data_IF_268244208255
#
_entry.id   IF_268244208255
#
_cell.length_a   1.000
_cell.length_b   1.000
_cell.length_c   1.000
_cell.angle_alpha   90.00
_cell.angle_beta   90.00
_cell.angle_gamma   90.00
#
_symmetry.space_group_name_H-M   'P 1'
#
loop_
_entity.id
_entity.type
_entity.pdbx_description
1 polymer ?
#
# COMPACT_ATOMS: atom_id res chain seq x y z
N UNK A 1 45.77 6.22 -76.18
CA UNK A 1 44.74 6.54 -76.12
C UNK A 1 44.07 5.87 -74.39
N UNK A 2 44.76 7.02 -73.13
CA UNK A 2 43.69 8.29 -73.02
C UNK A 2 42.87 7.88 -71.59
N UNK A 3 43.26 8.47 -70.32
CA UNK A 3 44.12 10.01 -69.54
C UNK A 3 44.14 9.81 -68.38
N UNK A 4 44.78 10.61 -67.84
CA UNK A 4 45.67 10.63 -66.43
C UNK A 4 44.59 11.52 -65.94
N UNK A 5 44.03 11.42 -64.45
CA UNK A 5 44.37 13.16 -64.05
C UNK A 5 44.75 12.27 -62.11
N UNK A 6 45.74 12.90 -61.79
CA UNK A 6 46.01 13.15 -60.49
C UNK A 6 45.01 13.66 -59.63
N UNK A 7 45.18 13.36 -58.21
CA UNK A 7 45.61 13.92 -56.79
C UNK A 7 45.26 13.30 -55.66
N UNK A 8 46.38 12.71 -55.09
CA UNK A 8 47.17 13.58 -54.34
C UNK A 8 46.46 13.52 -53.03
N UNK A 9 47.35 12.12 -52.04
CA UNK A 9 47.67 11.99 -50.52
C UNK A 9 46.93 13.12 -49.69
N UNK A 10 46.36 12.22 -48.30
CA UNK A 10 46.98 12.79 -47.18
C UNK A 10 47.01 11.33 -46.42
N UNK A 11 47.91 10.95 -45.90
CA UNK A 11 48.32 10.17 -44.67
C UNK A 11 47.27 10.31 -43.59
N UNK A 12 46.06 9.45 -43.13
CA UNK A 12 45.96 9.92 -41.95
C UNK A 12 46.31 8.93 -41.06
N UNK A 13 47.03 9.19 -39.88
CA UNK A 13 48.17 8.33 -38.92
C UNK A 13 46.56 7.28 -38.04
N UNK A 14 46.82 5.98 -38.56
CA UNK A 14 46.02 5.67 -37.52
C UNK A 14 46.77 5.32 -36.33
N UNK A 15 46.17 6.39 -34.96
CA UNK A 15 46.56 5.89 -33.57
C UNK A 15 45.56 5.19 -33.24
N UNK A 16 45.45 4.09 -32.65
CA UNK A 16 44.91 3.29 -31.86
C UNK A 16 43.60 4.59 -31.48
N UNK A 17 42.56 4.19 -31.51
CA UNK A 17 41.33 5.22 -30.83
C UNK A 17 41.57 4.18 -29.34
N UNK A 18 41.70 4.92 -28.34
CA UNK A 18 41.64 4.96 -26.66
C UNK A 18 40.40 4.04 -26.53
N UNK A 19 40.20 2.65 -26.04
CA UNK A 19 39.44 2.44 -25.13
C UNK A 19 38.53 3.51 -24.97
N UNK A 20 37.57 3.87 -25.04
CA UNK A 20 37.27 4.84 -23.80
C UNK A 20 36.42 4.20 -23.27
N UNK A 21 37.25 3.74 -21.77
CA UNK A 21 36.35 2.83 -20.95
C UNK A 21 35.08 3.61 -20.62
N UNK A 22 33.91 3.05 -20.52
CA UNK A 22 32.75 3.97 -19.75
C UNK A 22 33.07 4.41 -18.58
N UNK A 23 33.13 5.87 -18.47
CA UNK A 23 33.29 6.37 -17.39
C UNK A 23 31.88 5.92 -16.36
N UNK A 24 31.73 4.81 -15.31
CA UNK A 24 31.11 4.51 -14.38
C UNK A 24 29.93 5.87 -13.75
N UNK A 25 29.09 5.49 -14.52
CA UNK A 25 28.07 6.73 -14.28
C UNK A 25 27.96 6.52 -12.39
N UNK A 26 28.41 7.36 -12.06
CA UNK A 26 28.23 7.41 -10.40
C UNK A 26 26.71 7.35 -9.77
N UNK A 27 26.87 6.36 -9.05
CA UNK A 27 25.25 5.81 -8.22
C UNK A 27 25.03 6.57 -7.98
N UNK A 28 23.71 7.90 -7.75
CA UNK A 28 22.77 8.29 -6.59
C UNK A 28 22.70 7.86 -5.49
N UNK A 29 22.99 8.66 -4.63
CA UNK A 29 22.44 8.68 -3.27
C UNK A 29 21.33 9.10 -2.97
N UNK A 30 21.09 8.50 -1.63
CA UNK A 30 19.56 8.35 -0.90
C UNK A 30 19.34 9.53 -1.32
N UNK A 31 20.20 10.88 -0.59
CA UNK A 31 20.10 12.49 -0.12
C UNK A 31 19.97 13.10 -1.45
N UNK A 32 21.18 12.90 -2.38
CA UNK A 32 20.40 13.22 -3.75
C UNK A 32 19.22 13.50 -4.20
N UNK A 33 18.91 12.00 -4.42
CA UNK A 33 17.37 11.96 -4.78
C UNK A 33 16.13 12.46 -4.06
N UNK A 34 16.37 12.67 -2.46
CA UNK A 34 15.14 13.68 -2.06
C UNK A 34 15.03 14.95 -2.69
N UNK A 35 16.58 15.14 -2.35
CA UNK A 35 17.30 16.51 -2.66
C UNK A 35 16.41 17.24 -3.95
N UNK A 36 16.66 15.99 -4.90
CA UNK A 36 16.14 16.27 -6.33
C UNK A 36 14.20 16.26 -6.21
N UNK A 37 13.47 15.54 -5.51
CA UNK A 37 12.47 15.69 -5.02
C UNK A 37 11.84 16.33 -4.58
N UNK A 38 12.46 17.13 -3.60
CA UNK A 38 12.06 18.33 -2.69
C UNK A 38 12.13 19.63 -3.30
N UNK A 39 13.37 19.56 -4.25
CA UNK A 39 13.52 20.69 -4.86
C UNK A 39 12.99 21.01 -6.99
N UNK A 40 11.99 20.70 -6.61
CA UNK A 40 10.34 20.66 -7.39
C UNK A 40 10.92 19.56 -9.28
N UNK A 41 12.18 18.90 -8.90
CA UNK A 41 11.55 17.81 -10.45
C UNK A 41 10.44 16.87 -9.89
N UNK A 42 10.11 16.55 -8.98
CA UNK A 42 9.21 15.80 -8.96
C UNK A 42 7.54 16.66 -9.37
N UNK A 43 7.28 17.53 -8.63
CA UNK A 43 6.63 18.98 -9.02
C UNK A 43 6.20 19.27 -10.68
N UNK A 44 7.76 18.94 -11.31
CA UNK A 44 7.81 19.05 -12.77
C UNK A 44 6.53 18.09 -13.92
N UNK A 45 6.60 17.27 -12.97
CA UNK A 45 6.28 15.86 -13.29
C UNK A 45 5.06 15.87 -13.74
N UNK A 46 4.06 16.54 -12.39
CA UNK A 46 2.58 16.48 -11.69
C UNK A 46 1.79 17.88 -12.66
N UNK A 47 0.63 17.17 -12.66
CA UNK A 47 -0.43 18.50 -13.33
C UNK A 47 -1.23 19.12 -12.31
N UNK A 48 -1.07 18.90 -10.88
CA UNK A 48 -1.33 19.80 -9.39
C UNK A 48 -0.33 20.41 -9.32
N UNK A 49 -1.00 21.54 -8.48
CA UNK A 49 0.12 22.25 -7.95
C UNK A 49 0.64 22.08 -6.83
N UNK A 50 1.78 22.12 -6.36
CA UNK A 50 2.77 21.85 -5.82
C UNK A 50 3.53 22.82 -5.08
N UNK A 51 4.04 22.65 -3.62
CA UNK A 51 4.87 23.45 -2.96
C UNK A 51 5.74 22.63 -2.14
N UNK A 52 6.98 22.85 -1.85
CA UNK A 52 8.04 22.23 -0.94
C UNK A 52 8.00 23.02 0.33
N UNK A 53 7.36 22.22 1.37
CA UNK A 53 7.26 22.94 2.95
C UNK A 53 8.48 21.92 3.68
N UNK A 54 9.54 22.43 3.75
CA UNK A 54 10.67 21.72 4.57
C UNK A 54 10.96 20.08 3.99
N UNK A 55 10.76 18.74 4.66
CA UNK A 55 10.91 17.75 4.07
C UNK A 55 9.29 17.20 3.71
N UNK A 56 8.20 17.95 3.40
CA UNK A 56 7.45 17.37 2.65
C UNK A 56 6.88 18.37 1.18
N UNK A 57 6.37 17.60 0.60
CA UNK A 57 5.28 18.59 -0.78
C UNK A 57 3.86 18.52 -0.73
N UNK A 58 3.74 19.45 -0.31
CA UNK A 58 2.27 19.71 0.01
C UNK A 58 1.44 20.20 -1.54
N UNK A 59 0.21 19.45 -1.68
CA UNK A 59 -0.45 19.58 -2.95
C UNK A 59 -2.12 20.78 -2.35
N UNK A 60 -2.18 22.02 -2.90
CA UNK A 60 -3.13 22.88 -1.87
C UNK A 60 -4.52 22.46 -2.54
N UNK A 61 -4.73 21.85 -3.47
CA UNK A 61 -5.98 21.14 -4.35
C UNK A 61 -6.75 20.13 -3.24
N UNK A 62 -5.94 19.57 -2.32
CA UNK A 62 -6.32 18.40 -1.89
C UNK A 62 -6.26 18.15 -0.10
N UNK A 63 -5.57 19.32 0.38
CA UNK A 63 -4.66 19.64 1.51
C UNK A 63 -4.11 18.74 1.76
N UNK A 64 -2.91 18.16 0.73
CA UNK A 64 -2.35 16.91 0.80
C UNK A 64 -0.67 17.38 1.43
N UNK A 65 -0.38 16.29 2.00
CA UNK A 65 1.20 16.28 2.50
C UNK A 65 1.90 15.11 2.02
N UNK A 66 2.62 15.05 1.19
CA UNK A 66 3.38 14.20 0.57
C UNK A 66 4.73 13.87 1.06
N UNK A 67 5.21 12.93 1.69
CA UNK A 67 6.84 12.82 2.08
C UNK A 67 7.53 11.49 1.32
N UNK A 68 8.58 11.78 0.86
CA UNK A 68 9.23 10.91 0.25
C UNK A 68 10.32 9.58 1.10
N UNK A 69 10.29 8.96 0.46
CA UNK A 69 11.12 7.86 1.73
C UNK A 69 12.23 6.94 0.42
N UNK A 70 13.43 7.36 0.60
CA UNK A 70 14.32 5.95 -0.45
C UNK A 70 14.94 5.05 0.35
N UNK A 71 14.50 3.97 -0.17
CA UNK A 71 14.38 2.99 0.40
C UNK A 71 15.90 1.87 -0.07
N UNK A 72 15.85 1.98 -0.86
CA UNK A 72 17.11 1.22 -2.07
C UNK A 72 17.77 2.15 -2.79
N UNK A 73 18.85 2.60 -3.14
CA UNK A 73 19.78 2.91 -4.76
C UNK A 73 20.45 1.95 -4.85
N UNK A 74 20.66 1.17 -6.24
CA UNK A 74 21.66 0.37 -6.46
C UNK A 74 21.95 1.11 -8.35
N UNK A 75 23.06 0.40 -8.92
CA UNK A 75 23.19 0.76 -10.15
C UNK A 75 22.09 0.66 -11.15
N UNK A 76 21.54 0.06 -10.88
CA UNK A 76 20.30 0.00 -11.81
C UNK A 76 18.60 0.11 -11.03
N UNK A 77 18.78 -0.03 -10.29
CA UNK A 77 17.45 -0.19 -8.90
C UNK A 77 17.36 1.09 -7.87
N UNK A 78 16.39 1.71 -8.12
CA UNK A 78 15.98 2.97 -7.22
C UNK A 78 14.48 2.50 -6.38
N UNK A 79 14.46 2.07 -5.05
CA UNK A 79 12.61 2.25 -4.75
C UNK A 79 12.48 3.52 -3.50
N UNK A 80 11.48 4.23 -4.04
CA UNK A 80 10.99 5.15 -3.07
C UNK A 80 9.57 5.29 -3.30
N UNK A 81 9.19 5.18 -1.59
CA UNK A 81 7.83 5.03 -1.12
C UNK A 81 7.61 6.84 -0.56
N UNK A 82 6.65 6.65 -1.00
CA UNK A 82 5.29 8.19 -0.58
C UNK A 82 4.22 8.12 0.43
N UNK A 83 5.09 8.70 1.48
CA UNK A 83 3.68 8.49 2.30
C UNK A 83 2.80 9.65 2.34
N UNK A 84 1.69 10.05 2.41
CA UNK A 84 0.82 10.43 1.82
C UNK A 84 -0.45 10.99 2.49
N UNK A 85 -1.00 12.06 2.93
CA UNK A 85 -2.62 12.39 3.43
C UNK A 85 -3.38 13.59 3.38
N UNK A 86 -4.11 13.51 2.52
CA UNK A 86 -5.18 14.68 2.49
C UNK A 86 -6.46 14.60 3.47
N UNK A 87 -6.35 16.45 3.73
CA UNK A 87 -7.23 16.60 4.84
C UNK A 87 -8.20 16.47 4.18
N UNK A 88 -8.89 16.63 3.33
CA UNK A 88 -10.28 16.26 2.29
C UNK A 88 -10.86 15.15 1.89
N UNK A 89 -9.48 14.29 1.29
CA UNK A 89 -10.13 12.79 1.45
C UNK A 89 -10.01 12.31 2.41
N UNK A 90 -9.91 12.69 4.03
CA UNK A 90 -9.43 12.25 4.69
C UNK A 90 -8.81 10.51 5.35
N UNK A 91 -8.16 10.66 3.81
CA UNK A 91 -7.31 9.03 4.00
C UNK A 91 -5.80 9.50 3.73
N UNK A 92 -5.60 8.37 4.24
CA UNK A 92 -3.72 8.34 4.11
C UNK A 92 -3.73 7.26 3.28
N UNK A 93 -2.79 7.69 2.03
CA UNK A 93 -2.10 6.72 1.36
C UNK A 93 -0.85 6.68 1.20
N UNK A 94 -0.63 6.02 0.48
CA UNK A 94 0.94 4.63 0.48
C UNK A 94 1.16 4.23 -0.30
N UNK A 95 2.13 4.69 -1.37
CA UNK A 95 2.90 3.72 -2.86
C UNK A 95 3.76 3.84 -2.42
N UNK A 96 4.81 2.68 -3.32
CA UNK A 96 5.96 2.34 -3.50
C UNK A 96 6.10 2.20 -4.86
N UNK A 97 7.05 2.70 -5.42
CA UNK A 97 7.52 3.27 -6.70
C UNK A 97 9.09 2.57 -6.52
N UNK A 98 9.20 1.44 -7.73
CA UNK A 98 10.06 0.95 -7.93
C UNK A 98 10.74 1.06 -9.78
N UNK A 99 11.90 1.50 -10.19
CA UNK A 99 12.37 1.55 -10.84
C UNK A 99 13.49 1.21 -11.15
N UNK A 100 13.89 0.39 -12.48
CA UNK A 100 14.74 -0.52 -12.87
C UNK A 100 15.39 0.02 -14.11
N UNK A 101 16.27 0.86 -14.08
CA UNK A 101 17.10 1.41 -15.06
C UNK A 101 18.31 1.16 -15.78
N UNK A 102 18.93 1.56 -16.69
CA UNK A 102 20.12 0.91 -17.61
C UNK A 102 21.33 1.21 -16.51
N UNK A 103 21.25 2.53 -15.86
CA UNK A 103 21.59 3.37 -14.79
C UNK A 103 20.75 3.96 -13.55
N UNK A 104 21.23 4.36 -12.32
CA UNK A 104 20.88 5.02 -11.75
C UNK A 104 19.75 6.14 -11.73
N UNK A 105 20.51 6.69 -12.61
CA UNK A 105 19.41 8.08 -13.12
C UNK A 105 18.47 7.57 -13.60
N UNK A 106 18.13 6.90 -14.76
CA UNK A 106 17.30 6.02 -15.58
C UNK A 106 16.34 5.45 -14.39
N UNK A 107 16.69 4.71 -14.19
CA UNK A 107 15.85 4.22 -12.58
C UNK A 107 14.84 5.22 -11.57
N UNK A 108 15.83 6.13 -11.07
CA UNK A 108 15.00 6.88 -10.77
C UNK A 108 14.10 7.80 -11.43
N UNK A 109 14.18 8.04 -12.53
CA UNK A 109 13.64 8.60 -13.57
C UNK A 109 11.96 7.75 -13.54
N UNK A 110 12.37 6.40 -13.88
CA UNK A 110 11.06 5.86 -13.66
C UNK A 110 10.55 5.48 -12.84
N UNK A 111 11.15 5.36 -11.45
CA UNK A 111 10.29 5.50 -10.19
C UNK A 111 9.54 6.70 -9.83
N UNK A 112 10.09 7.71 -10.12
CA UNK A 112 8.99 8.98 -10.16
C UNK A 112 8.12 9.37 -11.17
N UNK A 113 8.80 9.06 -12.28
CA UNK A 113 7.39 8.90 -13.38
C UNK A 113 6.18 7.86 -13.37
N UNK A 114 6.57 6.90 -13.13
CA UNK A 114 5.69 5.67 -12.48
C UNK A 114 4.57 6.14 -11.31
N UNK A 115 4.98 6.86 -9.95
CA UNK A 115 4.23 7.70 -9.26
C UNK A 115 3.50 8.85 -9.82
N UNK A 116 4.21 9.66 -10.24
CA UNK A 116 3.65 10.63 -11.34
C UNK A 116 2.48 10.49 -11.72
N UNK A 117 2.72 9.41 -12.83
CA UNK A 117 1.62 9.11 -14.25
C UNK A 117 0.86 8.44 -13.91
N UNK A 118 0.58 7.65 -12.93
CA UNK A 118 -0.05 6.53 -12.52
C UNK A 118 -0.58 7.17 -11.00
N UNK A 119 -0.53 7.23 -9.96
CA UNK A 119 -1.03 7.55 -8.85
C UNK A 119 -1.38 8.86 -8.36
N UNK A 120 -0.76 10.39 -9.33
CA UNK A 120 -1.07 11.21 -8.70
C UNK A 120 -1.88 12.11 -10.01
N UNK A 121 -1.43 11.30 -11.52
CA UNK A 121 -2.47 11.56 -12.19
C UNK A 121 -3.89 10.81 -12.00
N UNK A 122 -4.26 9.89 -11.03
CA UNK A 122 -5.18 9.90 -10.60
C UNK A 122 -5.97 10.69 -9.50
N UNK A 123 -5.07 11.23 -8.80
CA UNK A 123 -5.57 12.18 -7.54
C UNK A 123 -5.92 13.88 -8.32
N UNK A 124 -5.27 13.50 -9.43
CA UNK A 124 -5.64 14.77 -10.62
C UNK A 124 -6.91 14.40 -10.73
N UNK A 125 -7.43 13.48 -11.61
CA UNK A 125 -9.08 13.40 -11.79
C UNK A 125 -9.77 13.40 -10.11
N UNK A 126 -9.53 13.33 -9.16
CA UNK A 126 -10.22 13.22 -7.90
C UNK A 126 -10.43 15.24 -8.12
N UNK A 127 -8.92 15.74 -8.31
CA UNK A 127 -9.52 16.87 -8.32
C UNK A 127 -10.22 18.11 -9.02
N UNK A 128 -10.03 17.42 -10.36
CA UNK A 128 -11.27 17.42 -11.16
C UNK A 128 -12.51 17.64 -11.56
N UNK A 129 -12.80 16.83 -10.24
CA UNK A 129 -14.07 16.09 -9.92
C UNK A 129 -14.38 14.71 -11.89
N UNK A 130 -13.38 14.16 -12.14
CA UNK A 130 -13.57 13.65 -13.76
C UNK A 130 -14.34 12.63 -13.00
N UNK A 131 -15.29 12.15 -12.64
CA UNK A 131 -15.86 11.39 -12.16
C UNK A 131 -16.34 10.13 -13.63
N UNK A 132 -15.69 8.81 -13.26
CA UNK A 132 -15.85 7.71 -14.57
C UNK A 132 -17.20 6.97 -14.24
N UNK A 133 -17.44 7.07 -12.76
CA UNK A 133 -18.98 6.09 -12.93
C UNK A 133 -19.39 6.33 -11.25
N UNK A 134 -20.43 6.17 -11.01
CA UNK A 134 -21.11 5.95 -9.85
C UNK A 134 -21.61 5.07 -9.73
N UNK A 135 -21.25 4.38 -8.04
CA UNK A 135 -21.88 2.70 -7.66
C UNK A 135 -22.20 3.18 -6.56
N UNK A 136 -22.80 2.23 -5.48
CA UNK A 136 -23.47 2.02 -4.58
C UNK A 136 -23.26 0.88 -3.67
N UNK A 137 -22.98 0.90 -2.48
CA UNK A 137 -22.90 -0.42 -1.68
C UNK A 137 -23.67 -0.37 0.02
N UNK A 138 -23.95 -1.27 0.54
CA UNK A 138 -24.23 -1.53 1.64
C UNK A 138 -23.01 -1.66 2.57
N UNK A 139 -23.05 -1.26 3.83
CA UNK A 139 -22.33 -1.43 5.25
C UNK A 139 -23.11 -1.55 6.39
N UNK A 140 -22.77 -2.82 7.19
CA UNK A 140 -23.43 -2.31 8.23
C UNK A 140 -25.36 -1.52 8.73
N UNK A 141 -25.69 -1.95 7.57
CA UNK A 141 -27.26 -1.81 7.53
C UNK A 141 -27.43 0.09 6.82
N UNK A 142 -26.58 0.39 6.64
CA UNK A 142 -26.51 1.72 5.77
C UNK A 142 -26.17 1.65 4.52
N UNK A 143 -26.83 1.95 3.67
CA UNK A 143 -26.37 2.70 2.07
C UNK A 143 -25.59 3.60 1.50
N UNK A 144 -24.49 3.15 1.00
CA UNK A 144 -23.58 4.56 0.34
C UNK A 144 -23.41 4.80 -0.58
N UNK A 145 -23.09 5.52 -0.98
CA UNK A 145 -23.20 6.17 -2.76
C UNK A 145 -21.45 6.74 -2.96
N UNK A 146 -21.63 6.31 -3.87
CA UNK A 146 -19.87 6.51 -4.61
C UNK A 146 -19.39 7.08 -5.91
N UNK A 147 -18.81 7.63 -6.21
CA UNK A 147 -17.78 8.28 -6.72
C UNK A 147 -16.54 7.66 -6.89
N UNK A 148 -16.69 7.12 -8.92
CA UNK A 148 -15.04 6.44 -8.86
C UNK A 148 -14.69 7.30 -9.85
N UNK A 149 -13.05 7.42 -9.88
CA UNK A 149 -12.04 7.90 -10.59
C UNK A 149 -10.82 6.94 -10.67
N UNK A 150 -10.12 7.13 -11.47
CA UNK A 150 -9.51 6.86 -12.28
C UNK A 150 -7.65 7.20 -13.01
N UNK A 151 -6.81 6.58 -12.54
CA UNK A 151 -5.92 6.98 -13.50
C UNK A 151 -5.66 6.07 -14.83
N UNK A 152 -5.10 6.72 -15.62
CA UNK A 152 -4.52 5.78 -16.97
C UNK A 152 -3.62 4.66 -16.83
N UNK A 153 -3.54 3.74 -17.25
CA UNK A 153 -2.70 2.66 -17.38
C UNK A 153 -1.19 3.05 -17.62
N UNK A 154 -0.77 3.02 -16.44
CA UNK A 154 0.98 3.22 -16.96
C UNK A 154 1.77 1.62 -17.03
N UNK A 155 2.10 1.45 -18.37
CA UNK A 155 3.08 0.20 -18.68
C UNK A 155 4.38 0.45 -19.04
N UNK A 156 5.01 -0.48 -18.19
CA UNK A 156 6.76 -0.35 -18.22
C UNK A 156 7.09 -2.08 -19.35
N UNK A 157 8.21 -1.81 -20.12
CA UNK A 157 8.74 -2.57 -20.70
C UNK A 157 8.64 -2.94 -22.24
N UNK A 158 9.49 -3.32 -23.09
CA UNK A 158 9.48 -3.45 -24.64
C UNK A 158 8.43 -4.17 -25.51
N UNK A 159 7.67 -4.67 -25.17
CA UNK A 159 6.82 -5.34 -26.19
C UNK A 159 6.33 -4.46 -27.38
N UNK A 160 6.13 -4.76 -28.52
CA UNK A 160 5.83 -4.49 -29.93
C UNK A 160 4.65 -5.18 -29.78
N UNK A 161 4.28 -5.88 -29.37
CA UNK A 161 2.27 -6.24 -29.63
C UNK A 161 1.65 -5.88 -28.41
N UNK A 162 0.67 -4.89 -29.04
CA UNK A 162 -0.28 -3.98 -28.81
C UNK A 162 -1.19 -4.77 -28.24
N UNK A 163 -1.36 -5.15 -26.94
CA UNK A 163 -2.27 -5.67 -26.19
C UNK A 163 -3.21 -5.13 -25.92
N UNK A 164 -4.74 -5.53 -26.03
CA UNK A 164 -5.61 -4.52 -25.78
C UNK A 164 -5.36 -3.85 -24.11
N UNK A 165 -6.12 -2.65 -24.13
CA UNK A 165 -5.85 -1.67 -22.45
C UNK A 165 -6.52 -3.32 -21.72
N UNK A 166 -6.26 -2.84 -20.54
CA UNK A 166 -6.41 -4.07 -19.65
C UNK A 166 -7.77 -3.29 -19.11
N UNK A 167 -9.20 -4.17 -19.11
CA UNK A 167 -10.46 -3.32 -18.05
C UNK A 167 -10.22 -3.73 -16.74
N UNK A 168 -9.13 -3.32 -15.93
CA UNK A 168 -9.20 -3.74 -14.87
C UNK A 168 -10.32 -3.44 -14.10
N UNK A 169 -11.36 -2.48 -14.05
CA UNK A 169 -12.30 -2.14 -13.30
C UNK A 169 -13.77 -3.17 -13.54
N UNK A 170 -13.65 -3.26 -15.14
CA UNK A 170 -14.62 -4.40 -15.00
C UNK A 170 -14.69 -5.93 -14.91
N UNK A 171 -13.14 -6.18 -14.34
CA UNK A 171 -12.52 -7.17 -14.01
C UNK A 171 -12.97 -7.03 -12.77
N UNK A 172 -12.81 -6.10 -12.18
CA UNK A 172 -12.61 -6.06 -10.02
C UNK A 172 -14.19 -5.42 -9.47
N UNK A 173 -14.74 -4.49 -10.31
CA UNK A 173 -15.42 -3.63 -9.63
C UNK A 173 -16.56 -4.73 -8.91
N UNK A 174 -17.14 -5.44 -8.82
CA UNK A 174 -17.75 -6.45 -8.07
C UNK A 174 -17.51 -6.33 -6.79
N UNK A 175 -16.17 -7.04 -6.85
CA UNK A 175 -15.30 -7.76 -5.76
C UNK A 175 -14.58 -6.22 -4.51
N UNK A 176 -14.86 -5.26 -5.48
CA UNK A 176 -14.64 -4.06 -4.85
C UNK A 176 -15.21 -3.37 -4.03
N UNK A 177 -16.38 -3.38 -4.47
CA UNK A 177 -17.70 -2.89 -3.96
C UNK A 177 -17.95 -3.93 -3.04
N UNK A 178 -18.02 -4.98 -3.33
CA UNK A 178 -18.05 -5.41 -1.83
C UNK A 178 -17.39 -5.32 -0.30
N UNK A 179 -16.34 -4.86 -0.80
CA UNK A 179 -15.20 -4.47 0.44
C UNK A 179 -14.93 -2.80 0.75
N UNK A 180 -16.57 -1.94 0.34
CA UNK A 180 -16.54 -0.81 0.02
C UNK A 180 -17.16 -0.79 2.00
N UNK A 181 -16.69 0.25 2.92
CA UNK A 181 -17.08 0.30 3.91
C UNK A 181 -17.77 1.81 4.26
N UNK A 182 -17.77 2.12 5.76
CA UNK A 182 -18.67 3.46 5.61
C UNK A 182 -16.79 4.40 5.50
N UNK A 183 -16.65 5.00 4.83
CA UNK A 183 -14.83 5.35 4.84
C UNK A 183 -14.97 6.79 3.38
N UNK A 184 -14.46 7.85 3.87
CA UNK A 184 -14.38 9.06 3.21
C UNK A 184 -13.83 8.76 1.38
N UNK A 185 -12.63 7.65 0.99
CA UNK A 185 -12.19 7.26 0.56
C UNK A 185 -11.71 6.30 0.44
N UNK A 186 -11.65 5.57 -0.58
CA UNK A 186 -10.91 4.01 -0.87
C UNK A 186 -10.29 4.33 -1.78
N UNK A 187 -9.15 3.59 -1.35
CA UNK A 187 -8.01 3.61 -3.20
C UNK A 187 -7.36 1.83 -3.41
N UNK A 188 -7.76 2.19 -4.78
CA UNK A 188 -7.49 0.58 -5.07
C UNK A 188 -6.12 0.33 -6.35
N UNK A 189 -5.43 -0.39 -6.04
CA UNK A 189 -3.95 -0.31 -6.64
C UNK A 189 -3.78 -1.62 -7.85
N UNK A 190 -3.87 -1.56 -8.84
CA UNK A 190 -3.79 -2.75 -9.43
C UNK A 190 -2.32 -2.82 -9.91
N UNK A 191 -1.56 -4.10 -9.92
CA UNK A 191 -0.39 -4.31 -10.53
C UNK A 191 -0.12 -5.64 -10.96
N UNK A 192 0.21 -5.09 -12.55
CA UNK A 192 0.18 -6.69 -13.27
C UNK A 192 1.68 -6.72 -13.84
N UNK A 193 2.07 -7.74 -13.56
CA UNK A 193 3.71 -7.92 -14.49
C UNK A 193 3.57 -9.49 -14.83
N UNK A 194 4.95 -9.60 -16.21
CA UNK A 194 5.23 -11.26 -16.53
C UNK A 194 6.36 -10.47 -17.12
N UNK A 195 7.29 -11.83 -16.80
CA UNK A 195 8.82 -12.17 -17.42
C UNK A 195 9.33 -13.47 -17.50
N UNK A 196 9.00 -13.53 -19.04
CA UNK A 196 9.07 -15.11 -19.09
C UNK A 196 7.81 -16.06 -18.80
N UNK A 197 7.94 -17.05 -17.80
CA UNK A 197 6.49 -17.90 -17.20
C UNK A 197 6.43 -17.37 -16.29
N UNK A 198 7.38 -16.37 -15.66
CA UNK A 198 6.77 -15.46 -14.31
C UNK A 198 5.73 -14.53 -14.12
N UNK A 199 4.92 -14.64 -13.50
CA UNK A 199 3.46 -13.34 -13.87
C UNK A 199 3.25 -13.19 -11.83
N UNK A 200 2.97 -12.00 -12.05
CA UNK A 200 2.85 -11.72 -10.75
C UNK A 200 1.58 -10.49 -10.99
N UNK A 201 0.27 -10.91 -10.26
CA UNK A 201 -0.76 -10.33 -10.05
C UNK A 201 -1.12 -9.67 -8.65
N UNK A 202 -1.02 -8.32 -8.47
CA UNK A 202 -1.06 -7.51 -7.22
C UNK A 202 -2.39 -6.96 -7.77
N UNK A 203 -3.31 -7.02 -6.32
CA UNK A 203 -4.84 -5.89 -6.04
C UNK A 203 -4.22 -5.55 -4.23
N UNK A 204 -4.28 -3.91 -4.17
CA UNK A 204 -4.43 -3.65 -2.97
C UNK A 204 -5.84 -2.75 -2.77
N UNK A 205 -6.53 -2.52 -1.66
CA UNK A 205 -7.21 -1.69 -1.58
C UNK A 205 -6.51 -1.55 0.03
N UNK A 206 -7.02 0.02 0.33
CA UNK A 206 -6.38 0.54 1.40
C UNK A 206 -5.02 0.08 1.76
N UNK A 207 -4.25 -0.08 1.03
CA UNK A 207 -2.79 -0.58 1.05
C UNK A 207 -2.61 -2.32 1.59
N UNK A 208 -3.84 -2.68 1.54
CA UNK A 208 -4.47 -4.17 1.96
C UNK A 208 -4.09 -5.41 0.59
N UNK A 209 -3.57 -6.35 1.11
CA UNK A 209 -3.31 -6.76 -0.22
C UNK A 209 -4.41 -8.20 -0.14
N UNK A 210 -5.36 -7.91 -1.74
CA UNK A 210 -6.26 -9.14 -1.89
C UNK A 210 -5.94 -10.10 -2.57
N UNK A 211 -5.56 -11.30 -2.14
CA UNK A 211 -4.94 -12.16 -3.15
C UNK A 211 -5.67 -13.15 -4.29
N UNK A 212 -7.35 -12.96 -3.59
CA UNK A 212 -8.05 -13.15 -4.75
C UNK A 212 -8.02 -12.15 -5.66
N UNK A 213 -8.46 -11.40 -5.88
CA UNK A 213 -8.28 -10.41 -6.54
C UNK A 213 -6.88 -10.41 -7.36
N UNK A 214 -5.36 -10.17 -6.61
CA UNK A 214 -4.51 -10.22 -7.55
C UNK A 214 -4.38 -11.43 -8.27
N UNK A 215 -5.01 -12.78 -7.55
CA UNK A 215 -4.89 -13.90 -8.84
C UNK A 215 -6.01 -13.40 -10.25
N UNK A 216 -6.69 -12.67 -10.22
CA UNK A 216 -7.61 -12.40 -11.18
C UNK A 216 -7.07 -11.11 -12.08
N UNK A 217 -6.56 -10.58 -11.39
CA UNK A 217 -4.93 -9.43 -12.04
C UNK A 217 -4.24 -10.05 -12.87
N UNK A 218 -3.87 -11.31 -12.44
CA UNK A 218 -2.36 -12.23 -12.65
C UNK A 218 -3.23 -13.05 -14.30
N UNK A 219 -4.44 -13.37 -14.03
CA UNK A 219 -5.06 -14.10 -15.03
C UNK A 219 -4.72 -13.23 -16.32
N UNK A 220 -4.31 -11.70 -16.47
CA UNK A 220 -4.08 -10.92 -17.55
C UNK A 220 -2.74 -11.31 -18.21
N UNK A 221 -1.88 -11.24 -17.12
CA UNK A 221 -0.53 -11.09 -17.44
C UNK A 221 -0.04 -12.17 -18.01
N UNK A 222 -0.72 -13.60 -17.52
CA UNK A 222 -0.65 -14.98 -18.19
C UNK A 222 -0.57 -15.08 -19.61
N UNK A 223 -1.54 -14.31 -20.40
CA UNK A 223 -1.67 -13.77 -21.91
C UNK A 223 -0.51 -13.12 -22.56
N UNK A 224 0.66 -12.39 -22.00
CA UNK A 224 1.04 -11.50 -22.29
C UNK A 224 2.41 -12.75 -23.21
N UNK A 225 2.77 -12.44 -24.35
CA UNK A 225 3.58 -13.30 -25.14
C UNK A 225 4.88 -12.20 -24.96
N UNK A 226 5.29 -12.35 -23.47
CA UNK A 226 6.66 -11.77 -23.92
C UNK A 226 7.82 -12.37 -22.80
N UNK A 227 8.81 -12.49 -23.45
CA UNK A 227 10.40 -12.58 -23.32
C UNK A 227 11.15 -11.44 -22.22
N UNK A 228 10.33 -10.40 -21.94
CA UNK A 228 10.90 -9.04 -21.48
C UNK A 228 10.35 -9.00 -20.39
N UNK A 229 10.95 -8.42 -19.39
CA UNK A 229 9.97 -7.36 -18.18
C UNK A 229 8.92 -6.67 -18.76
N UNK A 230 7.36 -7.06 -18.47
CA UNK A 230 6.42 -5.76 -18.59
C UNK A 230 5.58 -5.72 -17.43
N UNK A 231 5.05 -4.86 -17.29
CA UNK A 231 4.35 -4.27 -16.23
C UNK A 231 3.44 -3.36 -16.40
N UNK A 232 1.98 -3.55 -16.01
CA UNK A 232 0.96 -2.38 -16.08
C UNK A 232 0.97 -2.19 -14.58
N UNK A 233 0.40 -0.81 -14.08
CA UNK A 233 -0.23 -0.25 -12.96
C UNK A 233 -1.58 0.64 -13.32
N UNK A 234 -2.63 0.59 -12.51
CA UNK A 234 -3.75 1.38 -11.85
C UNK A 234 -4.02 1.68 -11.10
N UNK A 235 -4.14 3.17 -10.38
CA UNK A 235 -5.29 3.02 -9.43
C UNK A 235 -6.62 3.40 -9.84
N UNK A 236 -7.11 2.98 -8.84
CA UNK A 236 -8.75 4.03 -8.87
C UNK A 236 -8.91 4.31 -7.38
N UNK A 237 -9.74 5.34 -7.37
CA UNK A 237 -10.07 6.51 -6.27
C UNK A 237 -11.25 6.30 -6.09
N UNK A 238 -11.91 6.13 -4.87
CA UNK A 238 -13.55 5.72 -4.61
C UNK A 238 -13.83 6.67 -3.45
N UNK A 239 -14.43 7.53 -3.79
CA UNK A 239 -14.63 8.80 -2.88
C UNK A 239 -16.48 8.87 -2.32
N UNK A 240 -17.17 8.55 -1.24
CA UNK A 240 -17.76 8.33 -0.37
C UNK A 240 -18.61 10.10 -0.96
N UNK A 241 -19.89 9.79 -1.52
CA UNK A 241 -20.60 11.31 -1.38
C UNK A 241 -21.48 11.47 0.05
N UNK A 242 -21.08 12.53 0.20
CA UNK A 242 -20.92 13.51 1.51
C UNK A 242 -22.35 13.02 2.22
N UNK A 243 -23.57 13.13 2.01
CA UNK A 243 -24.96 12.87 2.34
C UNK A 243 -25.21 11.27 2.68
N UNK A 244 -23.92 10.25 2.55
CA UNK A 244 -24.39 8.82 2.77
C UNK A 244 -22.98 8.79 3.93
N UNK A 245 -21.99 9.58 4.12
CA UNK A 245 -20.91 8.65 5.24
C UNK A 245 -22.18 9.30 6.52
N UNK A 246 -21.43 8.15 7.24
CA UNK A 246 -21.66 8.38 8.57
C UNK A 246 -20.65 8.89 9.69
N UNK A 247 -20.67 9.66 10.73
CA UNK A 247 -19.90 10.14 11.38
C UNK A 247 -19.10 8.80 12.10
N UNK A 248 -17.65 9.56 11.79
CA UNK A 248 -16.34 8.42 12.55
C UNK A 248 -15.32 9.23 13.45
N UNK A 249 -15.61 9.15 14.73
CA UNK A 249 -15.09 9.59 15.57
C UNK A 249 -13.70 10.01 15.75
N UNK A 250 -12.84 9.03 14.54
CA UNK A 250 -11.38 9.46 14.34
C UNK A 250 -11.03 9.97 13.06
N UNK A 251 -12.45 10.68 12.13
CA UNK A 251 -11.63 11.27 10.91
C UNK A 251 -10.87 12.41 11.33
N UNK A 252 -10.25 12.95 9.97
CA UNK A 252 -9.31 13.80 9.61
C UNK A 252 -7.91 13.50 10.71
N UNK A 253 -7.25 15.10 10.71
CA UNK A 253 -6.10 14.49 11.73
C UNK A 253 -5.81 14.42 12.69
N UNK A 254 -6.77 15.26 13.76
CA UNK A 254 -6.98 15.09 15.18
C UNK A 254 -7.71 13.78 15.61
N UNK A 255 -8.91 13.29 14.43
CA UNK A 255 -9.52 12.10 15.08
C UNK A 255 -7.86 10.90 14.17
N UNK A 256 -7.31 10.91 13.91
CA UNK A 256 -5.88 9.63 13.40
C UNK A 256 -5.21 10.14 14.77
N UNK A 257 -4.93 11.03 15.04
CA UNK A 257 -3.44 11.51 16.60
C UNK A 257 -4.47 10.62 17.36
N UNK A 258 -5.64 11.11 17.98
CA UNK A 258 -6.48 10.54 18.90
C UNK A 258 -6.47 8.83 18.69
N UNK A 259 -6.74 8.30 17.44
CA UNK A 259 -6.18 6.79 17.46
C UNK A 259 -5.02 6.33 17.84
N UNK A 260 -4.27 6.65 17.21
CA UNK A 260 -2.97 6.19 17.38
C UNK A 260 -2.34 6.68 18.88
N UNK A 261 -2.97 7.96 19.53
CA UNK A 261 -2.18 7.87 20.58
C UNK A 261 -3.09 6.73 21.79
N UNK A 262 -4.60 6.06 21.03
CA UNK A 262 -5.64 5.21 22.26
C UNK A 262 -4.74 3.89 21.53
N UNK A 263 -4.56 3.13 20.36
CA UNK A 263 -3.30 1.83 20.54
C UNK A 263 -2.35 1.77 20.77
N UNK A 264 -1.38 3.49 21.46
CA UNK A 264 -0.49 3.40 21.99
C UNK A 264 -0.46 3.20 23.66
N UNK A 265 -1.54 3.57 23.70
CA UNK A 265 -1.78 3.48 25.65
C UNK A 265 -2.62 1.58 25.54
N UNK A 266 -3.29 1.42 24.78
CA UNK A 266 -3.20 0.21 24.62
C UNK A 266 -2.21 -0.94 24.87
N UNK A 267 -0.84 -1.00 23.87
CA UNK A 267 -0.07 -1.49 24.01
C UNK A 267 0.78 -0.91 24.97
N UNK A 268 1.01 0.12 25.71
CA UNK A 268 1.40 0.14 27.10
C UNK A 268 0.87 0.00 28.09
N UNK A 269 -0.49 -0.73 28.33
CA UNK A 269 -1.22 -1.63 28.82
C UNK A 269 -0.72 -3.09 29.13
N UNK A 270 -1.18 -3.36 27.88
CA UNK A 270 -1.00 -4.84 27.62
C UNK A 270 0.95 -5.27 27.56
N UNK A 271 2.04 -3.79 28.07
CA UNK A 271 3.35 -4.53 28.10
C UNK A 271 3.35 -4.55 29.84
N UNK A 272 2.70 -4.02 30.07
CA UNK A 272 2.58 -4.32 31.96
C UNK A 272 2.24 -5.33 32.66
N UNK A 273 0.75 -6.00 31.51
CA UNK A 273 0.41 -7.71 31.90
C UNK A 273 1.26 -8.36 32.68
N UNK A 274 0.97 -9.04 33.40
CA UNK A 274 1.48 -9.90 34.31
C UNK A 274 0.77 -11.13 34.41
N UNK A 275 -0.43 -11.04 34.63
CA UNK A 275 -1.09 -11.89 35.18
C UNK A 275 -2.63 -12.36 34.06
N UNK A 276 -3.34 -13.35 34.34
CA UNK A 276 -4.32 -13.84 33.41
C UNK A 276 -5.24 -13.17 33.49
N UNK A 277 -5.53 -12.68 35.10
CA UNK A 277 -6.71 -11.76 35.85
C UNK A 277 -6.47 -9.98 35.09
N UNK A 278 -5.02 -9.68 34.84
CA UNK A 278 -4.63 -8.18 34.26
C UNK A 278 -5.43 -8.31 32.63
N UNK A 279 -5.07 -9.50 31.98
CA UNK A 279 -5.43 -9.70 30.79
C UNK A 279 -6.90 -9.55 30.46
N UNK A 280 -7.45 -10.98 31.25
CA UNK A 280 -8.87 -10.19 31.11
C UNK A 280 -9.99 -9.40 31.18
N UNK A 281 -9.49 -8.44 32.45
CA UNK A 281 -9.56 -7.06 32.28
C UNK A 281 -8.83 -5.79 31.42
N UNK A 282 -7.98 -6.37 30.38
CA UNK A 282 -7.71 -5.29 29.82
C UNK A 282 -8.54 -4.29 28.70
N UNK A 283 -9.71 -5.09 28.14
CA UNK A 283 -10.54 -3.82 27.29
C UNK A 283 -11.24 -3.05 28.33
N UNK A 284 -11.57 -3.44 29.64
CA UNK A 284 -12.01 -2.38 30.49
C UNK A 284 -10.88 -1.49 31.27
N UNK A 285 -9.70 -1.61 31.35
CA UNK A 285 -8.72 -1.25 31.74
C UNK A 285 -8.53 0.21 30.24
N UNK A 286 -8.47 -0.37 29.65
CA UNK A 286 -8.47 0.43 28.09
C UNK A 286 -9.11 1.43 28.14
N UNK A 287 -10.59 0.73 28.13
CA UNK A 287 -11.89 1.73 27.46
C UNK A 287 -12.46 3.04 28.94
N UNK A 288 -11.40 2.63 29.81
CA UNK A 288 -11.37 3.41 30.91
C UNK A 288 -10.47 4.56 30.67
N UNK A 289 -9.49 4.72 29.92
CA UNK A 289 -8.55 5.06 29.98
C UNK A 289 -8.51 6.18 28.22
N UNK A 290 -9.07 5.95 26.92
CA UNK A 290 -9.19 6.07 26.08
C UNK A 290 -10.70 6.44 26.00
N UNK A 291 -12.08 6.69 26.82
CA UNK A 291 -12.86 6.63 26.89
C UNK A 291 -13.72 6.39 25.59
N UNK A 292 -13.49 5.07 24.47
CA UNK A 292 -14.22 3.89 23.52
C UNK A 292 -13.72 2.67 23.71
N UNK A 293 -15.04 1.89 24.23
CA UNK A 293 -14.98 0.83 24.65
C UNK A 293 -14.94 0.00 23.24
N UNK A 294 -15.66 0.33 22.09
CA UNK A 294 -14.94 -0.29 20.84
C UNK A 294 -14.01 -0.43 20.62
N UNK A 295 -13.00 0.63 20.47
CA UNK A 295 -11.97 0.26 20.09
C UNK A 295 -10.91 0.25 21.27
N UNK A 296 -11.14 -0.43 22.17
CA UNK A 296 -10.39 -1.13 23.48
C UNK A 296 -10.61 -2.66 22.71
N UNK A 297 -11.42 -2.85 22.48
CA UNK A 297 -12.29 -4.52 21.81
C UNK A 297 -11.68 -4.54 20.60
N UNK A 298 -11.75 -3.66 19.71
CA UNK A 298 -10.61 -3.92 18.35
C UNK A 298 -9.39 -3.75 18.51
N UNK A 299 -8.70 -2.89 19.71
CA UNK A 299 -7.38 -3.16 20.30
C UNK A 299 -6.91 -4.34 20.18
N UNK A 300 -7.53 -5.24 21.01
CA UNK A 300 -7.67 -5.98 21.72
C UNK A 300 -7.55 -7.38 20.66
N UNK A 301 -8.60 -7.42 19.75
CA UNK A 301 -8.98 -8.44 18.95
C UNK A 301 -7.97 -8.17 17.59
N UNK A 302 -7.80 -7.30 17.03
CA UNK A 302 -7.22 -7.24 16.02
C UNK A 302 -5.43 -6.97 16.05
N UNK A 303 -4.71 -6.32 16.93
CA UNK A 303 -3.41 -6.08 17.27
C UNK A 303 -2.76 -7.47 17.47
N UNK A 304 -3.16 -8.56 17.48
CA UNK A 304 -2.50 -9.60 17.82
C UNK A 304 -2.56 -10.40 16.49
N UNK A 305 -3.44 -10.24 15.59
CA UNK A 305 -3.56 -10.87 14.01
C UNK A 305 -2.77 -10.30 13.55
N UNK A 306 -2.47 -8.49 13.06
CA UNK A 306 -1.82 -8.11 13.02
C UNK A 306 -0.32 -8.09 12.69
N UNK A 307 0.08 -8.10 14.61
CA UNK A 307 1.49 -8.18 14.41
C UNK A 307 1.92 -9.85 13.69
N UNK A 308 1.21 -10.86 13.69
CA UNK A 308 0.97 -11.70 13.37
C UNK A 308 1.24 -12.05 11.58
N UNK A 309 0.12 -11.61 10.94
CA UNK A 309 0.04 -11.22 9.83
C UNK A 309 1.51 -10.76 8.94
N UNK A 310 1.89 -9.67 9.87
CA UNK A 310 2.70 -9.20 9.45
C UNK A 310 4.44 -9.96 9.64
N UNK A 311 4.58 -10.15 10.62
CA UNK A 311 5.50 -11.71 10.99
C UNK A 311 5.45 -12.81 10.24
N UNK A 312 4.38 -13.17 9.88
CA UNK A 312 4.84 -14.50 9.17
C UNK A 312 4.27 -14.67 7.68
N UNK A 313 4.50 -12.84 6.90
CA UNK A 313 4.28 -12.65 5.63
C UNK A 313 4.79 -13.32 4.74
N UNK A 314 5.64 -14.43 5.17
CA UNK A 314 6.86 -15.15 4.32
C UNK A 314 6.30 -16.67 4.41
N UNK A 315 5.19 -17.24 5.37
CA UNK A 315 4.60 -18.50 5.16
C UNK A 315 3.33 -18.64 5.27
N UNK A 316 2.84 -17.03 5.58
CA UNK A 316 0.78 -17.81 5.38
C UNK A 316 0.41 -16.06 3.91
N UNK A 317 -0.40 -16.51 3.35
CA UNK A 317 -1.11 -16.19 2.15
C UNK A 317 -2.73 -15.70 2.83
N UNK A 318 -2.70 -14.42 3.69
CA UNK A 318 -3.75 -13.92 4.41
C UNK A 318 -4.64 -13.37 3.18
N UNK A 319 -5.67 -13.73 3.59
CA UNK A 319 -7.04 -13.19 3.12
C UNK A 319 -7.60 -11.44 3.79
N UNK A 320 -8.45 -10.94 3.00
CA UNK A 320 -9.11 -10.19 4.15
C UNK A 320 -10.04 -10.46 4.58
N UNK A 321 -11.18 -11.22 4.40
CA UNK A 321 -12.62 -11.98 4.87
C UNK A 321 -12.44 -11.91 6.68
N UNK A 322 -13.21 -11.10 7.41
CA UNK A 322 -13.41 -11.61 9.05
C UNK A 322 -14.57 -11.84 8.79
N UNK A 323 -15.02 -12.66 10.13
CA UNK A 323 -16.18 -12.71 10.53
C UNK A 323 -16.56 -12.15 12.03
N UNK A 324 -17.34 -11.31 12.50
CA UNK A 324 -17.52 -10.80 14.19
C UNK A 324 -18.61 -11.76 14.41
N UNK A 325 -18.28 -12.18 15.59
CA UNK A 325 -19.27 -13.46 16.37
C UNK A 325 -19.55 -12.94 17.50
N UNK A 326 -20.76 -12.37 17.82
CA UNK A 326 -21.49 -12.65 19.05
C UNK A 326 -21.88 -13.60 20.16
N UNK A 327 -21.96 -13.30 21.27
CA UNK A 327 -21.99 -14.27 22.46
C UNK A 327 -23.63 -15.37 22.15
N UNK A 328 -24.45 -14.76 21.51
CA UNK A 328 -25.72 -15.56 20.68
C UNK A 328 -25.60 -16.51 19.87
N UNK A 329 -24.14 -16.68 18.95
CA UNK A 329 -23.68 -17.08 17.64
C UNK A 329 -24.18 -16.00 16.54
N UNK A 330 -24.71 -15.01 16.79
CA UNK A 330 -25.09 -14.19 15.51
C UNK A 330 -23.41 -14.12 15.08
N UNK A 331 -23.19 -13.76 14.01
CA UNK A 331 -22.11 -13.31 13.07
C UNK A 331 -22.40 -12.19 11.77
N UNK A 332 -21.36 -11.76 11.80
CA UNK A 332 -21.53 -10.44 10.41
C UNK A 332 -20.29 -10.83 9.55
N UNK A 333 -20.20 -11.36 8.79
CA UNK A 333 -19.13 -11.48 7.44
C UNK A 333 -18.69 -10.07 7.20
N UNK A 334 -17.74 -9.53 6.89
CA UNK A 334 -17.08 -8.17 6.52
C UNK A 334 -15.55 -8.52 6.21
N UNK A 335 -15.46 -7.35 5.65
CA UNK A 335 -13.98 -7.86 5.14
C UNK A 335 -12.78 -6.38 6.32
N UNK A 336 -11.46 -7.04 6.12
CA UNK A 336 -10.76 -6.02 6.88
C UNK A 336 -10.77 -4.23 6.24
N UNK A 337 -10.82 -4.34 4.98
CA UNK A 337 -10.86 -3.15 4.34
C UNK A 337 -12.45 -2.27 4.36
N UNK A 338 -13.66 -3.00 5.02
CA UNK A 338 -14.96 -2.41 5.36
C UNK A 338 -14.36 -1.48 6.88
N UNK A 339 -14.06 -2.00 7.50
CA UNK A 339 -14.14 -1.58 9.51
C UNK A 339 -13.15 -0.42 8.97
N UNK A 340 -13.68 0.62 9.92
CA UNK A 340 -13.02 2.15 9.88
C UNK A 340 -11.88 2.25 10.59
N UNK A 341 -11.23 1.24 11.43
CA UNK A 341 -10.26 1.42 12.32
C UNK A 341 -9.76 0.38 11.94
N UNK A 342 -9.75 -1.00 11.47
CA UNK A 342 -8.71 -1.48 11.13
C UNK A 342 -7.55 -0.86 10.50
N UNK A 343 -7.44 -0.46 9.46
CA UNK A 343 -6.03 0.05 8.66
C UNK A 343 -5.52 1.31 9.06
N UNK A 344 -6.42 2.07 10.34
CA UNK A 344 -5.60 2.77 11.30
C UNK A 344 -4.90 2.35 12.47
N UNK A 345 -5.57 1.02 13.04
CA UNK A 345 -5.09 0.44 14.14
C UNK A 345 -3.86 -0.20 13.80
N UNK A 346 -3.66 -0.36 12.12
CA UNK A 346 -2.73 -1.44 12.23
C UNK A 346 -1.62 -0.72 11.94
N UNK A 347 -1.74 0.57 10.86
CA UNK A 347 -0.47 2.14 10.47
C UNK A 347 -0.08 2.45 12.05
N UNK A 348 -1.24 2.55 12.87
CA UNK A 348 -0.64 2.86 14.16
C UNK A 348 0.18 1.94 15.05
N UNK A 349 -0.02 0.56 14.86
CA UNK A 349 0.28 -0.56 15.61
C UNK A 349 1.99 -0.14 15.02
N UNK A 350 2.39 -0.67 13.55
CA UNK A 350 3.47 -0.25 13.25
C UNK A 350 4.58 0.84 13.71
N UNK A 351 3.53 2.26 13.62
CA UNK A 351 4.29 3.18 14.26
C UNK A 351 4.70 3.19 15.78
N UNK A 352 3.80 2.09 16.29
CA UNK A 352 4.25 2.66 18.06
C UNK A 352 5.27 1.33 18.03
N UNK A 353 5.55 0.42 17.00
CA UNK A 353 6.66 -0.75 16.94
C UNK A 353 7.89 -0.01 16.66
N UNK A 354 7.87 1.08 15.24
CA UNK A 354 9.05 1.69 14.73
C UNK A 354 9.33 2.93 15.27
N UNK A 355 8.95 3.22 16.89
CA UNK A 355 9.28 4.14 17.55
C UNK A 355 10.15 3.92 19.00
N UNK A 356 10.21 4.96 19.61
CA UNK A 356 10.82 4.67 20.66
C UNK A 356 9.95 4.75 22.12
N UNK A 357 8.40 4.61 21.16
CA UNK A 357 7.64 4.15 22.57
C UNK A 357 7.17 3.78 23.55
N UNK A 358 7.29 2.37 23.04
CA UNK A 358 7.51 1.31 24.10
C UNK A 358 9.20 0.82 24.80
N UNK A 359 9.89 1.51 24.81
CA UNK A 359 11.24 1.38 24.88
C UNK A 359 11.85 0.23 24.86
N UNK A 360 12.57 -0.84 25.40
CA UNK A 360 13.13 -1.61 25.73
C UNK A 360 12.28 -2.88 25.23
N UNK A 361 11.00 -2.65 26.25
CA UNK A 361 10.14 -3.94 26.15
C UNK A 361 9.23 -4.25 24.83
N UNK A 362 9.98 -3.61 24.09
CA UNK A 362 9.41 -3.59 22.94
C UNK A 362 9.60 -5.17 21.71
N UNK A 363 10.63 -5.55 21.61
CA UNK A 363 10.68 -7.28 21.22
C UNK A 363 9.95 -7.87 21.81
N UNK A 364 9.86 -8.11 23.36
CA UNK A 364 9.33 -9.10 24.49
C UNK A 364 7.70 -8.60 23.82
N UNK A 365 7.03 -7.39 24.02
CA UNK A 365 5.39 -7.10 23.66
C UNK A 365 5.11 -7.61 22.30
N UNK A 366 5.99 -7.44 21.42
CA UNK A 366 5.56 -7.91 20.00
C UNK A 366 5.58 -9.34 20.03
N UNK A 367 6.45 -9.99 20.47
CA UNK A 367 6.60 -11.70 20.56
C UNK A 367 5.81 -12.44 21.35
N UNK A 368 5.17 -11.29 22.36
CA UNK A 368 3.82 -11.87 23.01
C UNK A 368 2.41 -11.84 22.51
N UNK A 369 2.35 -10.62 21.54
CA UNK A 369 1.17 -10.58 20.00
C UNK A 369 1.12 -11.44 19.39
N UNK A 370 2.22 -11.88 18.89
CA UNK A 370 2.44 -13.57 17.68
C UNK A 370 2.20 -14.04 18.72
N UNK A 371 2.47 -14.24 19.81
CA UNK A 371 2.25 -15.90 20.47
C UNK A 371 0.94 -16.19 20.83
N UNK A 372 -0.01 -15.06 20.85
CA UNK A 372 -1.23 -15.28 21.12
C UNK A 372 -1.84 -15.26 20.16
N UNK A 373 -1.44 -14.87 18.87
CA UNK A 373 -2.47 -14.60 17.54
C UNK A 373 -2.50 -16.74 17.41
N UNK A 374 -3.77 -16.64 16.44
CA UNK A 374 -4.44 -17.64 15.56
C UNK A 374 -3.46 -18.17 14.51
N UNK A 375 -2.85 -17.36 13.97
CA UNK A 375 -1.78 -17.48 13.29
C UNK A 375 -0.34 -18.23 13.56
N UNK A 376 -0.01 -18.21 15.14
CA UNK A 376 1.17 -18.65 15.22
C UNK A 376 0.34 -20.05 16.11
N UNK A 377 -0.92 -20.32 16.18
CA UNK A 377 -1.52 -21.13 17.01
C UNK A 377 -1.29 -22.79 15.81
N UNK A 378 -1.68 -21.79 14.06
CA UNK A 378 -1.92 -22.80 13.05
C UNK A 378 -0.92 -23.34 12.23
N UNK A 379 0.64 -22.16 12.91
CA UNK A 379 1.71 -22.93 12.54
C UNK A 379 2.21 -23.78 13.23
N UNK A 380 1.89 -23.93 14.85
CA UNK A 380 2.51 -24.37 15.96
C UNK A 380 1.84 -26.29 15.36
N UNK A 381 0.59 -26.24 14.91
CA UNK A 381 -0.19 -27.46 14.56
C UNK A 381 0.57 -28.33 13.28
N UNK A 382 1.10 -26.76 12.37
CA UNK A 382 1.53 -27.47 10.99
C UNK A 382 2.91 -27.93 10.97
N UNK A 383 3.39 -27.55 12.17
CA UNK A 383 4.84 -27.51 12.37
C UNK A 383 5.02 -29.54 12.86
N UNK A 384 4.17 -29.95 13.77
CA UNK A 384 3.44 -30.90 13.98
C UNK A 384 4.01 -32.07 12.60
N UNK A 385 3.29 -31.90 11.38
CA UNK A 385 3.39 -32.77 9.92
C UNK A 385 4.13 -32.36 8.99
N UNK A 386 4.76 -30.76 8.87
CA UNK A 386 6.31 -30.61 8.20
C UNK A 386 7.06 -30.02 8.37
N UNK A 387 8.00 -29.89 7.97
CA UNK A 387 9.23 -29.13 8.67
C UNK A 387 9.57 -27.84 7.41
N UNK A 388 8.85 -27.46 6.50
CA UNK A 388 9.19 -26.44 5.76
C UNK A 388 7.47 -25.83 5.48
N UNK A 389 6.72 -25.11 6.61
CA UNK A 389 5.28 -24.64 5.79
C UNK A 389 5.79 -23.62 5.33
N UNK A 390 5.13 -23.33 3.71
CA UNK A 390 5.01 -22.19 2.85
C UNK A 390 4.13 -22.19 2.42
N UNK A 391 3.27 -21.09 1.90
CA UNK A 391 2.13 -20.79 1.07
C UNK A 391 0.64 -20.87 1.72
N UNK A 392 0.90 -21.50 3.25
CA UNK A 392 -0.16 -21.85 4.05
C UNK A 392 -1.41 -20.38 3.99
N UNK A 393 -2.49 -21.17 3.21
CA UNK A 393 -3.84 -20.05 2.99
C UNK A 393 -4.61 -19.56 4.15
N UNK A 394 -4.81 -18.99 4.55
CA UNK A 394 -6.14 -18.33 5.99
C UNK A 394 -6.86 -17.27 4.84
N UNK A 395 -7.99 -17.56 4.68
CA UNK A 395 -8.93 -17.08 3.77
C UNK A 395 -9.83 -15.94 4.67
N UNK A 396 -10.09 -16.54 6.15
CA UNK A 396 -11.37 -15.86 6.84
C UNK A 396 -10.30 -15.58 8.34
N UNK A 397 -10.52 -15.00 8.95
CA UNK A 397 -10.33 -14.55 10.42
C UNK A 397 -11.88 -14.45 11.23
N UNK A 398 -11.79 -15.01 12.57
CA UNK A 398 -12.77 -15.06 13.12
C UNK A 398 -13.03 -14.05 14.57
N UNK A 399 -13.59 -13.13 14.62
CA UNK A 399 -13.16 -12.50 15.55
C UNK A 399 -14.49 -12.07 16.93
N UNK A 400 -14.14 -12.83 18.10
CA UNK A 400 -15.46 -12.83 19.09
C UNK A 400 -15.69 -11.88 20.02
N UNK A 401 -16.97 -10.87 20.16
CA UNK A 401 -16.88 -10.12 20.37
C UNK A 401 -17.96 -9.55 21.51
N UNK A 402 -17.84 -8.58 22.21
CA UNK A 402 -18.92 -8.38 23.58
C UNK A 402 -20.58 -8.15 22.14
N UNK A 403 -21.39 -8.30 23.18
CA UNK A 403 -22.90 -7.69 22.89
C UNK A 403 -23.16 -6.86 22.56
N UNK A 404 -22.43 -5.58 22.94
CA UNK A 404 -22.24 -4.31 22.73
C UNK A 404 -21.49 -3.81 21.79
N UNK A 405 -20.93 -4.60 20.74
CA UNK A 405 -19.92 -4.43 20.01
C UNK A 405 -20.45 -3.61 18.80
N UNK A 406 -19.90 -2.58 18.41
CA UNK A 406 -20.47 -1.53 17.42
C UNK A 406 -19.23 -2.10 15.98
N UNK A 407 -20.22 -2.40 15.11
CA UNK A 407 -19.18 -2.59 13.61
C UNK A 407 -19.16 -1.42 12.85
N UNK A 408 -18.24 -0.45 12.97
CA UNK A 408 -17.50 0.44 11.86
C UNK A 408 -16.47 0.78 11.40
#
# INVERSE_FOLDING_TARGET
>A
MGFNFFKRKNKENNEPTASVTPEKSKILTKEEIIDRILNGEFSSFIELKSETRDDIIYIPELEMKIKPYVWEVKERIVNISFDMYSDVLKTRFFEICAGLGEDSESAYGMAIGSFAFSFMQGLKAVADNDVKCRITSEFAGHSHSWSVYSSDIVRVGASKEKHEVSDYWELLKDDIIKRLGNQKTVYVKVFNSGFGSKVIGECRINDIVIPELGAKVAEIAKKWETSQYESEKQFFFIVQDDNTILDYPYSGTEGRDKLQAAVTVYLKIFSQIKSQEEYDNIVETTASVIGDRTLAVECNRFITEICAEKYFEDIFICGDKLDIVFPDNASIGSYKCQLSDYVQIRDAVFFAFGSPILGDDRGRVYGQLIGMSSLHNILEQVKEKTNDPKGLKVDNVIYNVPEDFEVR
#
